data_IF_099815807584
#
_entry.id   IF_099815807584
#
_cell.length_a   1.000
_cell.length_b   1.000
_cell.length_c   1.000
_cell.angle_alpha   90.00
_cell.angle_beta   90.00
_cell.angle_gamma   90.00
#
_symmetry.space_group_name_H-M   'P 1'
#
loop_
_entity.id
_entity.type
_entity.pdbx_description
1 polymer ?
#
# COMPACT_ATOMS: atom_id res chain seq x y z
N UNK A 1 0.41 8.85 14.69
CA UNK A 1 1.31 7.93 14.07
C UNK A 1 -0.57 6.69 13.95
N UNK A 2 -0.39 6.06 13.43
CA UNK A 2 -1.12 5.20 13.44
C UNK A 2 -0.18 3.78 13.49
N UNK A 3 -0.73 2.90 15.09
CA UNK A 3 -0.31 1.67 15.02
C UNK A 3 -0.66 0.29 14.45
N UNK A 4 0.26 -0.34 14.33
CA UNK A 4 0.45 -1.78 13.97
C UNK A 4 0.85 -2.93 15.07
N UNK A 5 0.60 -4.16 14.69
CA UNK A 5 1.37 -4.86 16.05
C UNK A 5 2.99 -5.22 15.68
N UNK A 6 3.50 -4.40 14.40
CA UNK A 6 4.78 -4.96 14.45
C UNK A 6 5.45 -3.76 13.51
N UNK A 7 4.32 -3.18 12.84
CA UNK A 7 4.64 -1.52 12.48
C UNK A 7 3.72 -0.24 12.75
N UNK A 8 4.59 0.72 12.39
CA UNK A 8 3.57 1.93 12.65
C UNK A 8 3.78 2.93 11.43
N UNK A 9 2.44 3.45 11.09
CA UNK A 9 2.33 4.17 10.23
C UNK A 9 2.55 5.81 10.43
N UNK A 10 3.87 6.25 10.05
CA UNK A 10 4.16 7.59 10.50
C UNK A 10 3.88 8.45 9.13
N UNK A 11 3.54 10.18 9.16
CA UNK A 11 3.54 10.95 8.57
C UNK A 11 5.27 10.94 7.84
N UNK A 12 4.78 11.26 5.87
CA UNK A 12 6.06 11.33 5.59
C UNK A 12 6.91 12.70 6.14
N UNK A 13 8.17 12.69 6.34
CA UNK A 13 8.79 13.36 6.92
C UNK A 13 10.13 13.26 5.65
N UNK A 14 11.13 14.27 5.46
CA UNK A 14 11.94 14.12 4.55
C UNK A 14 13.14 13.53 4.59
N UNK A 15 13.72 12.58 5.80
CA UNK A 15 14.52 11.85 5.69
C UNK A 15 14.02 10.63 5.60
N UNK A 16 12.72 10.14 5.01
CA UNK A 16 11.69 8.88 4.28
C UNK A 16 12.47 9.48 3.43
N UNK A 17 12.84 10.27 2.27
CA UNK A 17 12.97 10.44 0.74
C UNK A 17 14.32 9.35 0.44
N UNK A 18 15.10 9.51 0.79
CA UNK A 18 16.85 8.90 0.53
C UNK A 18 15.91 7.34 0.21
N UNK A 19 15.24 6.62 1.65
CA UNK A 19 14.89 5.10 1.38
C UNK A 19 14.07 5.17 0.14
N UNK A 20 13.25 5.97 0.09
CA UNK A 20 12.10 5.82 -0.80
C UNK A 20 12.17 5.75 -1.97
N UNK A 21 13.06 6.94 -2.47
CA UNK A 21 14.15 7.09 -3.69
C UNK A 21 14.83 5.82 -4.15
N UNK A 22 15.90 5.21 -3.28
CA UNK A 22 16.41 3.81 -2.95
C UNK A 22 15.70 3.06 -3.12
N UNK A 23 14.60 2.42 -3.05
CA UNK A 23 13.39 1.37 -3.43
C UNK A 23 12.77 1.63 -4.67
N UNK A 24 12.56 2.59 -4.81
CA UNK A 24 11.30 2.75 -6.07
C UNK A 24 12.77 2.41 -7.77
N UNK A 25 13.68 2.49 -7.01
CA UNK A 25 14.89 2.52 -8.00
C UNK A 25 15.98 1.27 -7.97
N UNK A 26 15.28 0.30 -6.78
CA UNK A 26 15.77 -1.13 -6.89
C UNK A 26 14.84 -1.51 -7.86
N UNK A 27 15.75 -2.61 -8.94
CA UNK A 27 14.75 -3.09 -9.20
C UNK A 27 13.86 -4.32 -8.79
N UNK A 28 14.23 -4.86 -7.82
CA UNK A 28 13.90 -6.44 -6.89
C UNK A 28 12.24 -5.29 -6.50
N UNK A 29 12.19 -4.22 -5.82
CA UNK A 29 10.86 -3.76 -5.61
C UNK A 29 10.46 -2.81 -6.72
N UNK A 30 10.86 -2.36 -7.57
CA UNK A 30 10.29 -1.60 -8.82
C UNK A 30 9.66 -2.84 -9.77
N UNK A 31 10.22 -3.84 -9.84
CA UNK A 31 9.37 -5.11 -10.65
C UNK A 31 7.89 -5.34 -10.03
N UNK A 32 7.52 -4.75 -8.95
CA UNK A 32 6.02 -4.59 -7.96
C UNK A 32 5.35 -3.25 -8.50
N UNK A 33 5.88 -2.04 -9.19
CA UNK A 33 5.36 -0.96 -8.87
C UNK A 33 4.65 -0.54 -10.42
N UNK A 34 4.06 0.42 -10.23
CA UNK A 34 3.57 0.75 -11.55
C UNK A 34 4.85 1.85 -12.08
N UNK A 35 5.91 2.07 -11.21
CA UNK A 35 6.93 3.07 -12.29
C UNK A 35 8.13 1.67 -12.94
N UNK A 36 8.05 2.23 -14.10
CA UNK A 36 9.14 1.83 -14.89
C UNK A 36 10.43 2.28 -15.36
N UNK A 37 10.70 3.11 -15.18
CA UNK A 37 11.81 4.22 -15.15
C UNK A 37 12.44 4.19 -14.32
N UNK A 38 13.92 4.62 -13.63
CA UNK A 38 14.63 5.46 -12.83
C UNK A 38 14.05 6.62 -12.19
N UNK A 39 13.69 6.79 -11.30
CA UNK A 39 13.24 8.14 -10.77
C UNK A 39 14.72 9.10 -9.87
N UNK A 40 14.91 10.25 -10.31
CA UNK A 40 16.04 10.82 -9.54
C UNK A 40 15.03 11.42 -8.45
N UNK A 41 15.79 11.73 -7.51
CA UNK A 41 15.62 12.24 -5.96
C UNK A 41 15.04 13.48 -6.21
N UNK A 42 15.18 14.78 -7.01
CA UNK A 42 14.23 15.89 -7.71
C UNK A 42 12.86 14.97 -7.81
N UNK A 43 12.14 14.18 -8.24
CA UNK A 43 11.28 13.87 -8.57
C UNK A 43 10.38 12.95 -7.96
N UNK A 44 11.24 12.01 -6.85
CA UNK A 44 10.60 12.06 -5.50
C UNK A 44 10.69 13.00 -4.57
N UNK A 45 11.07 13.65 -4.51
CA UNK A 45 11.18 15.37 -3.48
C UNK A 45 9.46 15.66 -4.31
N UNK A 46 9.64 16.15 -5.24
CA UNK A 46 8.28 17.02 -5.93
C UNK A 46 7.02 15.87 -5.64
N UNK A 47 7.42 14.91 -5.97
CA UNK A 47 5.97 13.59 -5.40
C UNK A 47 5.51 13.66 -4.18
N UNK A 48 6.97 13.75 -3.05
CA UNK A 48 6.41 14.09 -1.54
C UNK A 48 5.28 15.12 -1.19
N UNK A 49 5.91 16.49 -1.86
CA UNK A 49 5.46 17.60 -1.56
C UNK A 49 3.90 17.75 -2.15
N UNK A 50 4.07 17.21 -3.12
CA UNK A 50 2.35 16.59 -3.80
C UNK A 50 1.33 16.23 -2.74
N UNK A 51 2.00 15.11 -2.31
CA UNK A 51 1.41 13.71 -1.36
C UNK A 51 0.96 14.55 -0.04
N UNK A 52 1.43 15.93 0.15
CA UNK A 52 1.51 16.73 1.27
C UNK A 52 0.17 17.41 0.99
N UNK A 53 0.21 17.91 0.36
CA UNK A 53 -1.00 19.04 -0.12
C UNK A 53 -1.99 18.25 -0.86
N UNK A 54 -2.52 17.00 -1.08
CA UNK A 54 -3.31 16.29 -1.47
C UNK A 54 -4.56 15.92 -0.66
N UNK A 55 -5.57 16.63 -0.84
CA UNK A 55 -7.34 16.11 -0.29
C UNK A 55 -7.36 14.93 -0.56
N UNK A 56 -6.55 14.22 -1.68
CA UNK A 56 -7.49 12.95 -2.17
C UNK A 56 -6.28 11.79 -2.13
N UNK A 57 -5.11 12.02 -1.50
CA UNK A 57 -3.97 10.99 -1.25
C UNK A 57 -3.58 11.11 0.08
N UNK A 58 -3.10 9.69 0.76
CA UNK A 58 -2.57 10.23 2.34
C UNK A 58 -1.52 8.69 2.35
N UNK A 59 -0.38 9.45 2.35
CA UNK A 59 1.02 8.11 2.11
C UNK A 59 1.35 8.50 3.59
N UNK A 60 2.06 7.25 4.08
CA UNK A 60 2.60 7.15 5.36
C UNK A 60 3.92 6.50 5.29
N UNK A 61 5.14 6.81 5.74
CA UNK A 61 6.10 5.71 5.93
C UNK A 61 5.74 4.99 6.98
N UNK A 62 5.89 3.41 6.41
CA UNK A 62 5.91 2.40 7.23
C UNK A 62 7.39 1.84 7.94
N UNK A 63 7.37 2.42 9.27
CA UNK A 63 8.32 1.91 10.16
C UNK A 63 8.08 0.95 11.40
N UNK A 64 8.97 0.33 11.53
CA UNK A 64 8.96 -1.08 12.68
C UNK A 64 8.90 -0.64 14.00
N UNK A 65 8.81 -1.08 14.82
CA UNK A 65 8.55 -0.24 16.03
C UNK A 65 9.65 0.02 16.88
N UNK A 66 10.79 0.23 16.17
CA UNK A 66 11.93 0.17 16.52
C UNK A 66 12.68 1.30 15.92
N UNK A 67 11.68 2.25 15.44
CA UNK A 67 11.54 3.25 14.32
C UNK A 67 12.72 3.24 13.01
N UNK A 68 12.56 2.28 12.68
CA UNK A 68 13.30 1.78 11.37
C UNK A 68 11.82 2.05 10.28
N UNK A 69 12.29 2.79 9.18
CA UNK A 69 11.51 2.76 7.81
C UNK A 69 12.15 1.83 7.24
N UNK A 70 10.92 0.84 6.68
CA UNK A 70 10.93 0.06 5.82
C UNK A 70 10.33 0.11 4.95
N UNK A 71 8.95 0.98 4.35
CA UNK A 71 8.39 0.75 3.38
C UNK A 71 7.64 2.51 3.44
N UNK A 72 6.61 2.00 2.43
CA UNK A 72 5.80 2.86 2.39
C UNK A 72 4.38 2.96 2.06
N UNK A 73 3.04 3.15 2.73
CA UNK A 73 1.86 2.69 2.46
C UNK A 73 0.89 3.85 2.18
N UNK A 74 -0.01 3.61 1.18
CA UNK A 74 -1.10 5.02 1.13
C UNK A 74 -2.52 4.36 0.34
N UNK A 75 -3.69 5.92 0.74
CA UNK A 75 -4.64 5.23 0.02
C UNK A 75 -4.77 6.51 -1.19
N UNK A 76 -5.19 6.26 -2.10
CA UNK A 76 -4.77 7.02 -3.52
C UNK A 76 -5.76 7.09 -4.29
N UNK A 77 -6.57 8.32 -4.61
CA UNK A 77 -7.54 9.01 -5.68
C UNK A 77 -8.90 8.88 -4.57
N UNK A 78 -8.72 9.49 -3.33
CA UNK A 78 -10.27 9.04 -2.52
C UNK A 78 -11.13 9.70 -3.09
N UNK A 79 -12.56 9.00 -3.69
CA UNK A 79 -13.65 9.72 -3.55
C UNK A 79 -14.40 9.79 -2.63
N UNK A 80 -14.19 10.94 -1.90
CA UNK A 80 -14.56 11.40 -0.88
C UNK A 80 -16.68 11.06 -0.90
N UNK A 81 -16.86 11.42 -1.95
CA UNK A 81 -18.62 11.33 -2.53
C UNK A 81 -18.82 9.69 -2.13
N UNK A 82 -18.20 8.93 -2.75
CA UNK A 82 -18.81 7.24 -3.25
C UNK A 82 -17.93 6.47 -2.06
N UNK A 83 -16.70 7.18 -0.81
CA UNK A 83 -16.32 7.06 0.22
C UNK A 83 -15.64 5.51 -0.32
N UNK A 84 -14.62 5.56 -1.42
CA UNK A 84 -13.93 5.07 -2.06
C UNK A 84 -12.56 5.39 -2.42
N UNK A 85 -11.28 4.73 -1.78
CA UNK A 85 -10.16 4.78 -2.01
C UNK A 85 -9.12 3.44 -2.77
N UNK A 86 -7.99 3.65 -3.20
CA UNK A 86 -7.52 2.53 -3.78
C UNK A 86 -5.89 2.87 -2.76
N UNK A 87 -5.73 1.22 -2.20
CA UNK A 87 -4.72 0.65 -1.43
C UNK A 87 -3.26 0.83 -2.41
N UNK A 88 -2.03 1.44 -2.27
CA UNK A 88 -1.05 1.46 -2.50
C UNK A 88 0.62 1.03 -1.37
N UNK A 89 1.16 0.08 -1.30
CA UNK A 89 2.18 -0.34 -0.29
C UNK A 89 3.35 -0.82 -1.28
N UNK A 90 4.49 -0.03 -0.69
CA UNK A 90 5.69 -1.42 -0.80
C UNK A 90 6.40 -1.36 0.53
N UNK A 91 7.18 -2.39 0.34
CA UNK A 91 7.75 -2.72 1.58
C UNK A 91 9.67 -3.16 0.99
N UNK A 92 9.99 -1.84 1.32
CA UNK A 92 11.36 -1.52 0.48
C UNK A 92 12.69 -2.89 1.24
N UNK A 93 12.51 -2.55 2.20
CA UNK A 93 13.68 -3.61 3.30
C UNK A 93 13.50 -4.73 2.93
N UNK A 94 14.04 -5.76 1.72
CA UNK A 94 14.00 -7.41 1.43
C UNK A 94 13.88 -7.68 3.16
N UNK A 95 14.63 -7.40 4.10
CA UNK A 95 14.68 -8.27 4.85
C UNK A 95 13.44 -8.10 6.13
N UNK A 96 12.52 -7.37 5.66
CA UNK A 96 10.94 -7.74 5.80
C UNK A 96 9.61 -7.70 5.38
N UNK A 97 10.29 -8.51 4.12
CA UNK A 97 9.52 -8.79 2.97
C UNK A 97 9.13 -10.57 3.59
N UNK A 98 7.69 -10.54 3.09
CA UNK A 98 7.41 -12.08 3.68
C UNK A 98 7.46 -12.47 5.23
N UNK A 99 7.32 -11.55 6.07
CA UNK A 99 7.44 -11.86 7.52
C UNK A 99 6.64 -10.91 8.38
N UNK A 100 5.28 -10.56 7.42
CA UNK A 100 4.15 -10.34 7.73
C UNK A 100 4.10 -8.61 8.05
N UNK A 101 4.67 -7.46 8.24
CA UNK A 101 4.83 -6.56 8.52
C UNK A 101 4.49 -6.39 7.32
N UNK A 102 4.04 -6.15 6.13
CA UNK A 102 3.37 -5.66 4.43
C UNK A 102 1.68 -6.07 5.22
N UNK A 103 1.42 -7.06 5.69
CA UNK A 103 0.00 -7.43 6.50
C UNK A 103 -0.40 -6.41 7.76
N UNK A 104 0.64 -6.37 8.24
CA UNK A 104 0.67 -5.36 9.51
C UNK A 104 0.03 -4.28 9.28
N UNK A 105 0.70 -3.63 8.20
CA UNK A 105 0.92 -2.51 7.80
C UNK A 105 -0.56 -2.07 6.82
N UNK A 106 -0.72 -3.25 5.96
CA UNK A 106 -2.04 -3.13 5.26
C UNK A 106 -3.05 -2.50 6.18
N UNK A 107 -3.06 -3.76 7.89
CA UNK A 107 -4.43 -3.39 8.43
C UNK A 107 -4.52 -2.33 9.17
N UNK A 108 -3.19 -1.50 9.35
CA UNK A 108 -3.22 -0.29 10.46
C UNK A 108 -4.01 0.53 9.00
N UNK A 109 -3.60 0.82 8.16
CA UNK A 109 -3.97 1.75 7.45
C UNK A 109 -5.61 1.56 6.73
N UNK A 110 -6.06 0.14 6.94
CA UNK A 110 -7.12 0.00 6.55
C UNK A 110 -8.39 -0.03 8.15
N UNK A 111 -7.84 0.25 9.46
CA UNK A 111 -8.15 0.87 10.20
C UNK A 111 -8.51 2.28 10.27
N UNK A 112 -6.81 3.23 9.94
CA UNK A 112 -7.22 4.64 9.40
C UNK A 112 -8.34 4.84 8.56
N UNK A 113 -8.46 3.89 7.34
CA UNK A 113 -9.35 4.35 6.56
C UNK A 113 -10.83 4.14 6.68
N UNK A 114 -11.31 2.98 7.54
CA UNK A 114 -12.56 2.53 8.00
C UNK A 114 -13.25 3.68 8.96
N UNK A 115 -12.13 3.51 10.31
CA UNK A 115 -12.22 4.00 11.67
C UNK A 115 -12.17 6.16 11.63
N UNK A 116 -11.51 6.40 11.07
CA UNK A 116 -10.83 7.16 11.06
C UNK A 116 -11.46 8.43 9.68
N UNK A 117 -11.60 8.18 8.82
CA UNK A 117 -11.72 8.75 7.35
C UNK A 117 -13.20 8.03 7.04
N UNK A 118 -13.51 7.20 7.79
CA UNK A 118 -15.00 6.92 7.59
C UNK A 118 -15.57 6.28 6.17
N UNK A 119 -14.60 5.36 5.15
CA UNK A 119 -14.50 5.25 4.16
C UNK A 119 -15.45 4.13 4.04
N UNK A 120 -16.20 3.95 2.54
CA UNK A 120 -16.96 2.52 2.93
C UNK A 120 -16.02 1.28 1.82
N UNK A 121 -15.33 1.69 1.64
CA UNK A 121 -14.48 0.74 0.45
C UNK A 121 -13.14 0.84 0.32
N UNK A 122 -12.42 0.10 0.34
CA UNK A 122 -10.61 0.20 -0.28
C UNK A 122 -10.57 -0.83 -1.09
N UNK A 123 -10.16 -0.50 -2.61
CA UNK A 123 -9.55 -1.66 -3.65
C UNK A 123 -8.10 -1.11 -3.80
N UNK A 124 -7.92 -2.75 -4.38
CA UNK A 124 -6.50 -2.20 -4.83
C UNK A 124 -6.23 -3.46 -6.08
N UNK A 125 -5.08 -2.48 -6.53
CA UNK A 125 -4.72 -3.75 -7.83
C UNK A 125 -3.20 -4.02 -7.75
N UNK A 126 -3.09 -5.46 -7.90
CA UNK A 126 -1.77 -6.26 -7.91
C UNK A 126 -1.87 -7.35 -9.41
N UNK A 127 -0.02 -7.40 -9.58
CA UNK A 127 0.05 -8.01 -11.01
C UNK A 127 -0.74 -9.49 -10.32
N UNK A 128 -1.21 -10.08 -11.19
CA UNK A 128 -1.57 -11.99 -10.78
C UNK A 128 -0.77 -12.53 -10.57
N UNK A 129 0.37 -12.33 -11.50
CA UNK A 129 1.71 -13.85 -10.71
C UNK A 129 1.97 -13.35 -9.46
N UNK A 130 1.98 -12.28 -8.76
CA UNK A 130 2.39 -11.87 -7.46
C UNK A 130 1.61 -12.28 -6.65
N UNK A 131 1.71 -14.19 -6.28
CA UNK A 131 1.11 -14.48 -5.23
C UNK A 131 1.59 -14.40 -3.41
N UNK A 132 2.57 -13.62 -3.38
CA UNK A 132 2.71 -13.30 -2.20
C UNK A 132 1.91 -11.94 -1.87
N UNK A 133 1.63 -11.17 -2.51
CA UNK A 133 0.81 -9.67 -2.86
C UNK A 133 -0.94 -10.40 -2.31
N UNK A 134 -1.09 -11.41 -3.18
CA UNK A 134 -2.64 -12.15 -3.19
C UNK A 134 -2.70 -12.33 -1.50
N UNK A 135 -1.70 -13.50 -1.32
CA UNK A 135 -1.89 -14.46 0.19
C UNK A 135 -1.65 -12.82 1.18
N UNK A 136 -1.26 -12.11 1.24
CA UNK A 136 -0.60 -10.82 2.01
C UNK A 136 -2.67 -10.21 1.85
N UNK A 137 -3.20 -10.18 1.13
CA UNK A 137 -4.36 -9.12 0.91
C UNK A 137 -5.48 -9.86 1.45
N UNK A 138 -5.59 -11.07 0.91
CA UNK A 138 -6.57 -12.35 1.47
C UNK A 138 -6.57 -12.34 3.23
N UNK A 139 -5.24 -12.17 3.53
CA UNK A 139 -5.61 -12.47 5.30
C UNK A 139 -5.97 -11.40 5.62
N UNK A 140 -5.64 -10.11 5.13
CA UNK A 140 -6.25 -8.43 5.62
C UNK A 140 -7.87 -8.91 5.04
N UNK A 141 -8.25 -9.25 4.63
CA UNK A 141 -9.87 -9.47 4.20
C UNK A 141 -10.52 -9.15 2.71
N UNK A 142 -9.41 -8.95 1.89
CA UNK A 142 -9.81 -8.47 0.44
C UNK A 142 -10.29 -9.44 -0.11
N UNK A 143 -11.55 -9.56 -0.92
CA UNK A 143 -11.47 -9.93 -1.71
C UNK A 143 -11.47 -10.25 -3.31
N UNK A 144 -11.42 -10.95 -4.46
CA UNK A 144 -11.04 -11.06 -5.82
C UNK A 144 -12.71 -10.47 -6.25
N UNK A 145 -12.15 -9.57 -6.87
CA UNK A 145 -13.89 -8.32 -8.05
C UNK A 145 -13.25 -8.72 -9.68
N UNK A 146 -12.44 -8.75 -9.81
CA UNK A 146 -11.76 -9.28 -11.72
C UNK A 146 -10.35 -9.32 -12.05
N UNK A 147 -10.39 -9.10 -12.89
CA UNK A 147 -8.79 -9.27 -13.84
C UNK A 147 -9.17 -8.31 -14.95
N UNK A 148 -7.99 -7.55 -15.35
CA UNK A 148 -8.11 -6.94 -16.11
C UNK A 148 -6.77 -7.93 -16.75
N UNK A 149 -6.98 -7.95 -17.90
CA UNK A 149 -6.31 -8.91 -18.97
C UNK A 149 -5.17 -8.31 -19.44
N UNK A 150 -4.05 -8.37 -19.58
CA UNK A 150 -2.72 -7.63 -20.62
C UNK A 150 -2.63 -6.33 -19.98
N UNK A 151 -3.36 -5.89 -18.75
CA UNK A 151 -3.35 -4.72 -18.58
C UNK A 151 -1.91 -4.21 -18.43
N UNK A 152 -0.84 -4.50 -18.02
CA UNK A 152 0.63 -4.18 -17.62
C UNK A 152 2.04 -4.91 -18.50
N UNK A 153 1.74 -3.97 -19.28
CA UNK A 153 3.41 -4.61 -20.15
C UNK A 153 4.81 -4.16 -18.92
N UNK A 154 5.58 -5.20 -19.29
CA UNK A 154 6.88 -5.39 -18.75
C UNK A 154 7.87 -6.32 -18.89
N UNK A 155 9.02 -6.03 -19.08
CA UNK A 155 10.25 -7.07 -20.04
C UNK A 155 9.91 -7.73 -20.95
N UNK A 156 8.96 -7.07 -21.86
CA UNK A 156 8.99 -7.74 -23.71
C UNK A 156 7.25 -8.55 -23.12
N UNK A 157 6.68 -8.38 -22.09
CA UNK A 157 5.36 -9.21 -21.83
C UNK A 157 4.80 -8.51 -20.88
N UNK A 158 3.08 -8.97 -21.77
CA UNK A 158 2.04 -8.47 -20.75
C UNK A 158 1.39 -9.63 -19.71
N UNK A 159 0.99 -9.10 -18.71
CA UNK A 159 0.54 -9.39 -17.31
C UNK A 159 -1.10 -8.58 -17.05
N UNK A 160 -1.67 -10.04 -16.55
CA UNK A 160 -2.96 -9.50 -15.95
C UNK A 160 -2.72 -8.91 -14.78
N UNK A 161 -3.78 -7.99 -14.21
CA UNK A 161 -3.56 -6.99 -13.29
C UNK A 161 -5.35 -7.41 -12.13
N UNK A 162 -4.87 -8.24 -11.42
CA UNK A 162 -5.75 -8.27 -10.24
C UNK A 162 -6.36 -7.23 -9.83
N UNK A 163 -7.83 -7.43 -9.30
CA UNK A 163 -8.87 -6.10 -8.59
C UNK A 163 -9.61 -7.00 -7.55
N UNK A 164 -8.59 -6.22 -6.43
CA UNK A 164 -9.32 -6.78 -5.46
C UNK A 164 -10.01 -5.81 -4.27
N UNK A 165 -11.01 -5.74 -3.31
CA UNK A 165 -11.75 -4.89 -3.09
C UNK A 165 -11.95 -5.69 -1.37
N UNK A 166 -12.34 -4.30 -0.17
CA UNK A 166 -12.72 -5.08 0.95
C UNK A 166 -13.68 -3.86 1.58
N UNK A 167 -15.00 -3.84 1.70
CA UNK A 167 -15.85 -3.18 2.33
C UNK A 167 -15.39 -3.03 3.75
N UNK A 168 -16.01 -1.74 4.30
CA UNK A 168 -16.13 -1.60 5.52
C UNK A 168 -16.57 -2.81 6.94
N UNK A 169 -17.90 -2.84 6.55
CA UNK A 169 -18.47 -4.63 7.21
C UNK A 169 -17.54 -5.51 7.16
N UNK A 170 -16.82 -5.89 6.57
CA UNK A 170 -16.54 -6.99 6.14
C UNK A 170 -14.69 -6.94 7.17
N UNK A 171 -13.81 -5.79 7.33
CA UNK A 171 -13.32 -5.27 8.21
C UNK A 171 -13.59 -5.15 9.47
N UNK A 172 -14.41 -4.54 9.42
CA UNK A 172 -15.24 -4.85 11.33
C UNK A 172 -15.58 -6.34 11.58
N UNK A 173 -16.16 -7.24 10.85
CA UNK A 173 -16.27 -8.75 11.05
C UNK A 173 -15.07 -9.49 11.58
N UNK A 174 -13.68 -8.77 10.51
CA UNK A 174 -12.59 -9.28 10.68
C UNK A 174 -11.68 -9.24 12.37
N UNK A 175 -12.16 -7.68 12.53
CA UNK A 175 -11.63 -7.36 13.75
C UNK A 175 -12.84 -8.14 14.84
N UNK A 176 -13.54 -8.08 14.99
CA UNK A 176 -14.28 -9.28 16.00
C UNK A 176 -13.98 -10.51 16.28
N UNK A 177 -14.09 -10.69 14.77
CA UNK A 177 -13.09 -12.72 15.26
C UNK A 177 -11.77 -12.78 15.57
N UNK A 178 -11.04 -11.61 15.60
CA UNK A 178 -9.90 -11.97 16.57
C UNK A 178 -9.96 -11.24 17.59
N UNK A 179 -11.01 -10.54 18.29
CA UNK A 179 -10.97 -10.34 19.47
C UNK A 179 -11.87 -11.09 20.26
N UNK A 180 -12.92 -12.31 20.04
CA UNK A 180 -13.41 -13.21 20.79
C UNK A 180 -12.42 -14.78 20.44
#
# INVERSE_FOLDING_TARGET
MIPGNKTELHALEPEHLKNANRWVNDPDVRQWLTLHRPVPLRATRKWYDAMLESNSDHVFAVCTKRGIHIGNIGLHQIDWKNRNAQLGILIGEARYRSRGYGEDAVRALLRFAFHELNLHRVNLYHYAHNSRARVCYEKCGFRNEGMHRDALFRNGRYYDVAVMGILDREFRALEYAKNA
#
